data_IF_495651384749
#
_entry.id   IF_495651384749
#
_cell.length_a   1.000
_cell.length_b   1.000
_cell.length_c   1.000
_cell.angle_alpha   90.00
_cell.angle_beta   90.00
_cell.angle_gamma   90.00
#
_symmetry.space_group_name_H-M   'P 1'
#
loop_
_entity.id
_entity.type
_entity.pdbx_description
1 polymer ?
#
# COMPACT_ATOMS: atom_id res chain seq x y z
N UNK A 1 9.60 -11.88 9.44
CA UNK A 1 8.17 -10.88 10.31
C UNK A 1 7.16 -11.69 10.00
N UNK A 2 5.68 -11.62 11.26
CA UNK A 2 4.47 -12.03 10.81
C UNK A 2 3.74 -11.08 10.72
N UNK A 3 3.60 -9.81 10.88
CA UNK A 3 2.56 -8.45 10.01
C UNK A 3 3.70 -7.55 9.89
N UNK A 4 3.26 -7.22 8.82
CA UNK A 4 4.36 -5.83 7.78
C UNK A 4 3.54 -5.05 7.07
N UNK A 5 4.16 -4.03 7.56
CA UNK A 5 3.45 -2.83 6.55
C UNK A 5 4.58 -2.36 4.97
N UNK A 6 4.38 -2.37 3.91
CA UNK A 6 5.66 -2.27 2.86
C UNK A 6 5.14 -0.99 2.11
N UNK A 7 5.77 -0.24 1.75
CA UNK A 7 5.64 1.26 0.75
C UNK A 7 6.67 0.96 -0.06
N UNK A 8 6.29 1.29 -1.59
CA UNK A 8 7.20 1.47 -2.63
C UNK A 8 7.80 3.01 -2.53
N UNK A 9 9.21 3.38 -2.43
CA UNK A 9 9.83 4.29 -2.39
C UNK A 9 11.26 4.47 -3.56
N UNK A 10 11.57 5.64 -3.84
CA UNK A 10 12.62 5.92 -4.63
C UNK A 10 13.90 4.93 -4.38
N UNK A 11 13.88 4.00 -3.18
CA UNK A 11 15.36 3.32 -2.99
C UNK A 11 15.08 1.88 -3.46
N UNK A 12 13.56 1.85 -3.65
CA UNK A 12 12.53 0.20 -3.45
C UNK A 12 11.78 0.29 -3.41
N UNK A 13 11.40 -0.49 -2.10
CA UNK A 13 10.41 -1.17 -1.23
C UNK A 13 10.86 -1.60 0.43
N UNK A 14 10.29 -0.15 0.82
CA UNK A 14 10.78 -0.10 2.40
C UNK A 14 9.93 -1.14 3.36
N UNK A 15 10.38 -2.26 3.77
CA UNK A 15 9.07 -3.29 5.12
C UNK A 15 9.42 -2.28 6.57
N UNK A 16 8.75 -2.57 7.00
CA UNK A 16 8.19 -2.62 8.87
C UNK A 16 7.60 -3.48 9.07
N UNK A 17 8.25 -3.96 10.48
CA UNK A 17 7.14 -5.35 10.93
C UNK A 17 7.84 -5.80 12.23
N UNK A 18 7.20 -6.84 13.04
CA UNK A 18 7.22 -7.24 14.09
C UNK A 18 8.01 -8.42 13.78
N UNK A 19 9.29 -8.68 14.02
CA UNK A 19 10.53 -9.71 14.43
C UNK A 19 10.26 -10.55 14.68
N UNK A 20 10.75 -11.95 14.83
CA UNK A 20 10.47 -12.74 15.46
C UNK A 20 10.60 -13.06 16.99
N UNK A 21 11.52 -11.85 17.97
CA UNK A 21 12.01 -11.69 18.99
C UNK A 21 10.86 -10.72 19.47
N UNK A 22 10.24 -10.20 18.66
CA UNK A 22 8.87 -9.03 19.19
C UNK A 22 9.84 -7.77 19.15
N UNK A 23 10.40 -7.75 18.49
CA UNK A 23 10.89 -5.77 18.28
C UNK A 23 10.68 -5.49 16.76
N UNK A 24 10.66 -4.37 16.59
CA UNK A 24 10.32 -3.66 15.43
C UNK A 24 11.14 -4.07 14.87
N UNK A 25 11.52 -4.19 13.27
CA UNK A 25 12.70 -4.81 12.44
C UNK A 25 12.08 -3.86 11.17
N UNK A 26 13.06 -3.20 10.47
CA UNK A 26 12.79 -2.77 9.56
C UNK A 26 13.80 -2.85 8.17
N UNK A 27 13.83 -2.97 6.92
CA UNK A 27 14.67 -2.94 5.59
C UNK A 27 14.29 -2.18 4.74
N UNK A 28 15.14 -1.93 3.79
CA UNK A 28 15.35 -1.29 2.25
C UNK A 28 14.95 -2.01 1.38
N UNK A 29 14.89 -3.16 0.66
CA UNK A 29 15.18 -3.63 -0.27
C UNK A 29 14.90 -3.18 -1.96
N UNK A 30 16.48 -3.63 -2.66
CA UNK A 30 15.94 -3.00 -3.87
C UNK A 30 14.77 -3.28 -5.15
N UNK A 31 14.50 -4.68 -4.80
CA UNK A 31 13.32 -5.44 -5.40
C UNK A 31 12.15 -6.20 -4.37
N UNK A 32 10.95 -6.34 -4.96
CA UNK A 32 10.28 -7.10 -4.42
C UNK A 32 9.92 -8.81 -4.13
N UNK A 33 10.96 -9.25 -5.17
CA UNK A 33 10.80 -10.54 -4.93
C UNK A 33 12.48 -10.74 -3.46
N UNK A 34 13.13 -9.82 -3.32
CA UNK A 34 13.96 -9.94 -2.51
C UNK A 34 13.75 -9.86 -1.37
N UNK A 35 12.59 -8.77 -0.70
CA UNK A 35 12.12 -8.81 0.26
C UNK A 35 10.86 -10.17 0.29
N UNK A 36 10.53 -11.00 -0.21
CA UNK A 36 9.45 -11.95 -0.24
C UNK A 36 10.37 -13.13 0.00
N UNK A 37 11.81 -13.39 -0.47
CA UNK A 37 12.74 -14.38 -0.23
C UNK A 37 12.85 -14.37 1.22
N UNK A 38 12.79 -13.17 1.71
CA UNK A 38 14.06 -12.70 3.34
C UNK A 38 12.55 -13.04 4.34
N UNK A 39 11.69 -12.53 4.29
CA UNK A 39 10.21 -12.94 4.65
C UNK A 39 9.04 -13.68 4.70
N UNK A 40 9.57 -15.12 3.54
CA UNK A 40 8.60 -16.10 3.33
C UNK A 40 7.26 -16.12 4.60
N UNK A 41 7.75 -15.81 6.01
CA UNK A 41 6.90 -16.55 7.16
C UNK A 41 6.03 -15.67 6.94
N UNK A 42 5.52 -14.41 7.16
CA UNK A 42 4.08 -13.26 6.64
C UNK A 42 2.79 -13.70 6.69
N UNK A 43 2.22 -13.66 7.96
CA UNK A 43 0.77 -13.86 7.93
C UNK A 43 0.09 -12.83 7.71
N UNK A 44 0.27 -11.57 7.71
CA UNK A 44 0.09 -10.59 6.54
C UNK A 44 1.11 -9.61 6.01
N UNK A 45 0.88 -9.01 5.29
CA UNK A 45 1.59 -7.54 4.53
C UNK A 45 0.86 -7.01 4.15
N UNK A 46 0.27 -5.78 4.64
CA UNK A 46 0.02 -4.68 4.22
C UNK A 46 0.89 -4.20 3.08
N UNK A 47 0.69 -3.65 1.94
CA UNK A 47 1.02 -3.05 0.50
C UNK A 47 0.39 -2.08 0.25
N UNK A 48 1.27 -0.89 -0.25
CA UNK A 48 0.80 0.36 -0.73
C UNK A 48 1.03 -0.34 -2.44
N UNK A 49 0.27 -1.09 -3.15
CA UNK A 49 0.24 -0.88 -4.29
C UNK A 49 -0.78 -1.68 -5.04
N UNK A 50 -1.26 -1.56 -6.36
CA UNK A 50 -2.54 -1.62 -7.00
C UNK A 50 -1.85 -3.81 -7.41
N UNK A 51 -2.97 -4.35 -6.72
CA UNK A 51 -3.32 -5.70 -6.61
C UNK A 51 -4.35 -6.12 -7.51
N UNK A 52 -4.51 -6.95 -8.85
CA UNK A 52 -5.04 -7.11 -9.21
C UNK A 52 -5.89 -6.15 -10.22
N UNK A 53 -5.69 -6.18 -11.73
CA UNK A 53 -6.09 -5.19 -12.55
C UNK A 53 -6.54 -5.37 -13.83
N UNK A 54 -7.46 -4.19 -13.98
CA UNK A 54 -8.12 -4.32 -15.44
C UNK A 54 -7.64 -5.09 -16.68
N UNK A 55 -7.70 -5.72 -17.68
CA UNK A 55 -7.26 -6.17 -18.79
C UNK A 55 -8.22 -4.98 -20.32
N UNK A 56 -9.45 -4.93 -19.48
CA UNK A 56 -10.71 -4.74 -21.10
C UNK A 56 -11.62 -3.58 -20.12
N UNK A 57 -12.10 -3.30 -20.49
CA UNK A 57 -13.24 -2.38 -21.01
C UNK A 57 -13.21 -0.74 -20.02
N UNK A 58 -13.85 0.37 -20.29
CA UNK A 58 -13.66 1.43 -19.67
C UNK A 58 -13.76 1.61 -17.71
N UNK A 59 -14.54 0.61 -17.24
CA UNK A 59 -14.45 0.42 -16.02
C UNK A 59 -13.61 0.66 -14.92
N UNK A 60 -13.30 1.20 -14.22
CA UNK A 60 -12.34 1.42 -13.30
C UNK A 60 -12.27 0.24 -12.00
N UNK A 61 -11.50 -0.18 -11.30
CA UNK A 61 -11.32 -0.74 -10.43
C UNK A 61 -12.65 -0.25 -9.43
N UNK A 62 -12.96 -1.13 -8.88
CA UNK A 62 -14.29 -1.01 -7.69
C UNK A 62 -13.85 -0.10 -6.64
N UNK A 63 -12.93 -0.85 -5.92
CA UNK A 63 -11.85 -0.39 -4.93
C UNK A 63 -11.42 0.70 -5.15
N UNK A 64 -10.57 1.73 -6.24
CA UNK A 64 -10.33 2.64 -6.29
C UNK A 64 -11.26 4.00 -6.16
N UNK A 65 -12.52 3.45 -6.79
CA UNK A 65 -13.83 4.10 -6.80
C UNK A 65 -14.19 4.78 -5.41
N UNK A 66 -14.46 3.15 -4.63
CA UNK A 66 -14.84 3.38 -3.14
C UNK A 66 -13.68 3.77 -2.16
N UNK A 67 -12.50 3.96 -2.35
CA UNK A 67 -11.48 4.18 -1.84
C UNK A 67 -11.82 6.20 -1.45
N UNK A 68 -12.08 6.71 -2.73
CA UNK A 68 -12.18 7.93 -3.05
C UNK A 68 -13.40 8.37 -2.54
N UNK A 69 -14.44 7.56 -2.48
CA UNK A 69 -15.36 8.16 -1.67
C UNK A 69 -15.60 8.08 -0.26
N UNK A 70 -14.80 7.35 0.28
CA UNK A 70 -14.11 7.35 1.45
C UNK A 70 -13.29 8.25 2.07
N UNK A 71 -12.29 8.49 0.96
CA UNK A 71 -11.22 9.73 1.42
C UNK A 71 -11.51 10.69 0.90
N UNK A 72 -12.60 11.59 0.57
CA UNK A 72 -13.40 12.94 0.60
C UNK A 72 -12.45 13.82 -0.03
N UNK A 73 -11.61 14.82 1.18
CA UNK A 73 -11.00 15.23 0.95
C UNK A 73 -9.41 14.57 0.55
N UNK A 74 -9.05 13.61 0.71
CA UNK A 74 -8.08 12.92 0.06
C UNK A 74 -8.20 12.07 -1.05
N UNK A 75 -9.28 12.06 -1.59
CA UNK A 75 -9.52 11.39 -2.88
C UNK A 75 -8.48 11.06 -3.91
N UNK A 76 -7.45 12.44 -3.80
CA UNK A 76 -6.32 12.61 -5.09
C UNK A 76 -5.23 11.69 -4.70
N UNK A 77 -5.21 11.20 -3.76
CA UNK A 77 -3.73 10.47 -3.51
C UNK A 77 -4.22 9.33 -4.19
N UNK A 78 -5.45 8.48 -4.29
CA UNK A 78 -5.98 6.80 -4.85
C UNK A 78 -5.99 6.96 -6.28
N UNK A 79 -5.29 7.03 -7.24
CA UNK A 79 -4.82 7.04 -8.57
C UNK A 79 -5.21 5.73 -8.87
N UNK A 80 -6.07 5.90 -10.13
CA UNK A 80 -6.73 4.51 -11.04
C UNK A 80 -5.27 4.01 -11.24
N UNK A 81 -5.83 2.27 -10.94
CA UNK A 81 -4.26 2.20 -11.94
C UNK A 81 -4.52 1.50 -13.59
N UNK A 82 -3.32 1.44 -13.91
CA UNK A 82 -3.14 1.29 -15.27
C UNK A 82 -4.14 -0.22 -15.71
N UNK A 83 -3.97 -0.47 -17.13
CA UNK A 83 -4.74 -1.65 -17.57
C UNK A 83 -2.90 -2.55 -17.27
N UNK A 84 -2.97 -3.90 -16.97
CA UNK A 84 -2.10 -4.93 -17.30
C UNK A 84 -1.04 -4.71 -18.37
N UNK A 85 -1.87 -4.57 -20.01
CA UNK A 85 -0.97 -4.08 -20.85
C UNK A 85 -0.19 -3.30 -20.60
N UNK A 86 -0.62 -1.75 -20.16
CA UNK A 86 -0.03 -0.80 -20.15
C UNK A 86 1.52 -0.66 -19.30
N UNK A 87 1.57 -2.16 -18.21
CA UNK A 87 2.81 -2.02 -17.20
C UNK A 87 3.99 -2.25 -18.29
N UNK A 88 3.78 -3.25 -19.15
CA UNK A 88 4.88 -3.17 -20.57
C UNK A 88 5.72 -2.17 -21.54
N UNK A 89 5.05 -1.06 -21.52
CA UNK A 89 5.24 -0.18 -21.76
C UNK A 89 6.50 0.57 -21.93
N UNK A 90 7.17 1.04 -22.34
CA UNK A 90 8.98 1.88 -22.58
C UNK A 90 8.65 3.26 -21.92
N UNK A 91 7.43 3.70 -22.20
CA UNK A 91 7.43 4.74 -22.03
C UNK A 91 6.03 5.10 -21.34
N UNK A 92 6.49 6.69 -20.97
CA UNK A 92 4.69 7.26 -20.38
C UNK A 92 3.72 7.18 -22.03
N UNK A 93 4.31 7.79 -22.64
CA UNK A 93 3.33 8.32 -24.43
C UNK A 93 2.82 6.94 -25.00
N UNK A 94 3.66 5.82 -24.64
CA UNK A 94 3.27 4.07 -25.23
C UNK A 94 2.38 3.57 -23.84
N UNK A 95 2.51 3.51 -22.58
CA UNK A 95 1.66 3.33 -21.87
C UNK A 95 0.39 4.01 -21.95
N UNK A 96 0.17 5.82 -22.03
CA UNK A 96 -0.83 6.40 -21.97
C UNK A 96 -1.60 5.77 -23.32
N UNK A 97 -1.28 5.45 -24.29
CA UNK A 97 -1.99 5.08 -25.80
C UNK A 97 -2.27 3.74 -25.69
N UNK A 98 -1.61 2.64 -25.25
CA UNK A 98 -2.61 1.75 -24.76
C UNK A 98 -3.10 1.19 -23.65
N UNK A 99 -3.39 2.31 -22.36
CA UNK A 99 -4.57 2.70 -21.89
C UNK A 99 -5.64 3.22 -22.28
N UNK A 100 -5.63 4.27 -23.15
CA UNK A 100 -6.53 4.09 -23.93
C UNK A 100 -7.23 3.62 -24.92
N UNK A 101 -6.66 2.75 -25.41
CA UNK A 101 -7.37 1.40 -26.24
C UNK A 101 -7.86 0.91 -25.50
N UNK A 102 -7.51 0.25 -24.34
CA UNK A 102 -7.83 -0.85 -23.68
C UNK A 102 -9.43 -0.36 -22.83
N UNK A 103 -8.95 0.59 -22.15
CA UNK A 103 -9.59 1.34 -21.01
C UNK A 103 -10.76 2.53 -21.26
N UNK A 104 -10.63 3.35 -23.03
CA UNK A 104 -10.91 4.39 -23.08
C UNK A 104 -10.54 5.87 -22.79
N UNK A 105 -9.54 5.17 -21.43
CA UNK A 105 -9.12 6.64 -20.97
C UNK A 105 -7.40 6.69 -20.58
N UNK A 106 -6.83 7.59 -20.54
CA UNK A 106 -5.88 8.20 -20.73
C UNK A 106 -5.16 7.62 -18.98
N UNK A 107 -3.74 7.41 -19.36
CA UNK A 107 -3.24 7.42 -17.90
C UNK A 107 -2.33 8.42 -17.18
N UNK A 108 -2.68 8.37 -16.13
CA UNK A 108 -1.75 9.63 -15.07
C UNK A 108 -0.24 9.23 -15.03
N UNK A 109 0.10 10.37 -14.71
CA UNK A 109 1.83 10.39 -14.82
C UNK A 109 1.89 10.02 -13.40
N UNK A 110 1.27 10.25 -12.32
CA UNK A 110 1.48 9.48 -10.74
C UNK A 110 0.97 8.25 -11.11
N UNK A 111 0.13 7.77 -11.86
CA UNK A 111 0.04 6.08 -11.95
C UNK A 111 1.19 5.30 -12.95
N UNK A 112 1.57 5.95 -14.02
CA UNK A 112 2.64 5.49 -14.34
C UNK A 112 4.06 5.54 -13.89
N UNK A 113 4.27 6.38 -13.01
CA UNK A 113 5.39 6.45 -12.00
C UNK A 113 5.37 5.48 -10.77
N UNK A 114 4.43 4.62 -10.78
CA UNK A 114 4.24 3.34 -9.84
C UNK A 114 4.35 2.23 -10.80
N UNK A 115 3.97 2.66 -12.23
CA UNK A 115 3.58 1.29 -13.31
C UNK A 115 4.66 0.24 -12.69
N UNK A 116 6.08 0.38 -12.87
CA UNK A 116 7.01 -0.69 -12.69
C UNK A 116 7.06 -1.38 -11.28
N UNK A 117 6.76 -0.37 -10.22
CA UNK A 117 6.22 -1.33 -9.04
C UNK A 117 5.57 -2.21 -9.06
N UNK A 118 4.00 -1.82 -9.55
CA UNK A 118 2.90 -2.63 -9.92
C UNK A 118 3.00 -4.18 -10.51
N UNK A 119 4.00 -3.93 -11.55
CA UNK A 119 4.84 -4.68 -12.56
C UNK A 119 5.57 -5.80 -11.73
N UNK A 120 6.70 -5.48 -10.75
CA UNK A 120 7.39 -6.33 -9.89
C UNK A 120 6.21 -7.19 -9.32
N UNK A 121 5.22 -6.89 -8.55
CA UNK A 121 4.34 -7.38 -7.36
C UNK A 121 3.20 -8.21 -8.34
N UNK A 122 2.65 -7.84 -9.02
CA UNK A 122 1.75 -8.92 -10.67
C UNK A 122 2.46 -10.03 -10.73
N UNK A 123 3.99 -9.91 -11.18
CA UNK A 123 4.99 -10.55 -11.55
C UNK A 123 5.14 -11.88 -10.48
N UNK A 124 5.64 -11.31 -9.23
CA UNK A 124 5.60 -11.98 -8.01
C UNK A 124 4.56 -12.47 -7.72
N UNK A 125 3.29 -12.48 -7.58
CA UNK A 125 2.00 -12.87 -7.26
C UNK A 125 1.79 -14.06 -7.80
N UNK A 126 2.29 -13.69 -10.02
CA UNK A 126 1.47 -14.71 -10.32
C UNK A 126 2.67 -15.71 -10.64
N UNK A 127 3.99 -15.94 -10.31
CA UNK A 127 5.10 -16.65 -10.08
C UNK A 127 4.92 -17.80 -9.26
N UNK A 128 4.20 -16.77 -8.02
CA UNK A 128 4.56 -17.52 -6.59
C UNK A 128 3.37 -17.01 -5.88
N UNK A 129 1.90 -18.15 -5.95
CA UNK A 129 1.06 -17.93 -5.74
C UNK A 129 0.30 -18.17 -4.35
N UNK A 130 1.52 -18.53 -3.41
CA UNK A 130 1.49 -17.88 -1.62
C UNK A 130 1.43 -16.59 -1.65
N UNK A 131 2.04 -15.72 -2.11
CA UNK A 131 2.19 -14.61 -1.97
C UNK A 131 0.72 -13.91 -2.04
N UNK A 132 -0.13 -14.07 -2.89
CA UNK A 132 -1.60 -13.90 -3.08
C UNK A 132 -2.41 -13.72 -1.58
N UNK A 133 -1.55 -14.51 -0.80
CA UNK A 133 -2.55 -15.01 0.27
C UNK A 133 -2.61 -14.47 1.31
N UNK A 134 -1.32 -13.49 1.70
CA UNK A 134 0.21 -13.12 2.17
C UNK A 134 0.00 -11.60 1.98
N UNK A 135 -0.16 -10.83 0.95
CA UNK A 135 0.13 -9.90 0.55
C UNK A 135 -1.51 -9.27 0.18
N UNK A 136 -1.67 -8.04 0.91
CA UNK A 136 -2.89 -7.74 0.76
C UNK A 136 -2.87 -6.03 0.44
N UNK A 137 -3.43 -5.43 -0.92
CA UNK A 137 -3.62 -4.24 -1.33
C UNK A 137 -3.96 -3.22 0.15
N UNK A 138 -3.39 -2.64 0.46
CA UNK A 138 -3.87 -1.47 1.46
C UNK A 138 -3.63 0.09 0.63
N UNK A 139 -4.02 1.39 1.55
CA UNK A 139 -3.53 2.34 0.89
C UNK A 139 -3.63 2.95 2.04
N UNK A 140 -2.72 3.73 2.33
CA UNK A 140 -2.16 4.98 3.81
C UNK A 140 -3.11 5.42 4.38
N UNK A 141 -3.48 6.51 3.36
CA UNK A 141 -4.36 7.09 3.63
C UNK A 141 -5.84 6.59 4.57
N UNK A 142 -6.21 5.24 3.84
CA UNK A 142 -7.31 4.27 4.49
C UNK A 142 -6.83 3.43 5.97
N UNK A 143 -5.28 3.53 5.83
CA UNK A 143 -5.40 3.03 7.07
C UNK A 143 -5.05 3.99 8.20
N UNK A 144 -4.96 5.13 7.74
CA UNK A 144 -4.80 6.44 9.32
C UNK A 144 -6.21 6.55 9.44
N UNK A 145 -7.17 6.43 8.41
CA UNK A 145 -8.39 6.64 8.45
C UNK A 145 -9.17 5.68 9.09
N UNK A 146 -8.39 4.48 9.24
CA UNK A 146 -9.45 3.37 10.40
C UNK A 146 -8.85 3.53 11.50
N UNK A 147 -7.65 3.95 11.41
CA UNK A 147 -6.88 4.35 12.98
C UNK A 147 -7.06 5.18 13.53
N UNK A 148 -7.62 6.54 12.76
CA UNK A 148 -8.41 7.62 13.57
C UNK A 148 -9.63 7.69 13.56
N UNK A 149 -10.57 6.06 14.14
CA UNK A 149 -11.77 6.30 14.14
C UNK A 149 -12.43 6.39 13.21
N UNK A 150 -12.20 6.32 12.00
CA UNK A 150 -12.30 6.50 10.68
C UNK A 150 -13.39 8.20 10.07
N UNK A 151 -11.95 9.01 10.69
CA UNK A 151 -11.61 10.29 10.34
C UNK A 151 -11.00 10.26 9.81
N UNK A 152 -10.89 11.28 8.22
CA UNK A 152 -9.97 11.47 7.71
C UNK A 152 -8.78 12.53 8.09
N UNK A 153 -7.91 12.37 7.73
CA UNK A 153 -6.31 13.24 8.05
C UNK A 153 -6.75 14.69 7.65
N UNK A 154 -7.19 15.73 8.08
CA UNK A 154 -7.15 17.14 7.59
C UNK A 154 -5.86 17.69 6.73
N UNK A 155 -4.71 17.25 7.45
CA UNK A 155 -3.92 18.35 6.61
C UNK A 155 -3.01 17.05 5.37
N UNK A 156 -2.26 17.63 4.14
CA UNK A 156 -1.82 17.22 3.04
C UNK A 156 -0.42 16.43 3.93
N UNK A 157 0.11 15.21 3.51
CA UNK A 157 0.93 14.51 4.27
C UNK A 157 2.53 15.09 4.06
N UNK A 158 2.55 15.88 3.02
CA UNK A 158 3.91 16.90 2.74
C UNK A 158 4.14 18.08 2.93
N UNK A 159 3.12 18.62 3.46
CA UNK A 159 2.99 19.78 4.67
C UNK A 159 3.10 19.16 6.44
N UNK A 160 4.29 20.41 6.84
CA UNK A 160 4.81 19.78 7.85
C UNK A 160 3.65 19.63 9.52
N UNK A 161 2.02 19.87 8.87
CA UNK A 161 0.94 19.87 10.13
C UNK A 161 0.46 18.15 9.90
N UNK A 162 0.59 17.87 8.48
CA UNK A 162 0.10 16.43 7.71
C UNK A 162 1.16 15.60 8.54
N UNK A 163 2.50 15.91 8.72
CA UNK A 163 3.33 15.03 9.07
C UNK A 163 3.16 14.91 10.56
N UNK A 164 3.24 16.16 11.18
CA UNK A 164 2.67 16.03 12.80
C UNK A 164 1.59 15.30 12.93
N UNK A 165 0.66 15.63 12.38
CA UNK A 165 -1.07 14.87 12.38
C UNK A 165 -1.05 13.48 12.64
N UNK A 166 -0.16 13.11 11.59
CA UNK A 166 0.09 11.36 11.65
C UNK A 166 0.76 11.07 12.43
N UNK A 167 1.94 11.49 12.89
CA UNK A 167 2.65 11.32 13.61
C UNK A 167 2.22 11.29 15.18
N UNK A 168 1.80 12.34 15.62
CA UNK A 168 0.60 12.15 16.73
C UNK A 168 -0.21 11.00 16.90
N UNK A 169 -0.97 10.31 15.57
CA UNK A 169 -2.03 9.41 15.77
C UNK A 169 -1.08 8.40 16.05
N UNK A 170 -0.16 7.88 15.28
CA UNK A 170 0.65 6.82 15.07
C UNK A 170 1.28 6.49 16.63
N UNK A 171 1.54 7.54 17.35
CA UNK A 171 2.52 7.53 18.90
C UNK A 171 1.34 7.08 19.68
N UNK A 172 -0.06 7.31 19.71
CA UNK A 172 -0.93 6.70 20.87
C UNK A 172 -0.90 5.04 20.60
N UNK A 173 -0.75 4.57 19.10
CA UNK A 173 -0.33 3.06 18.81
C UNK A 173 1.13 2.49 19.65
N UNK A 174 2.66 3.49 19.04
CA UNK A 174 3.56 3.41 19.38
C UNK A 174 4.69 4.34 19.98
N UNK A 175 4.40 4.60 21.31
CA UNK A 175 5.14 5.51 21.99
C UNK A 175 6.28 5.86 21.94
N UNK A 176 7.25 5.31 21.37
CA UNK A 176 8.82 5.54 21.17
C UNK A 176 8.86 5.46 19.52
N UNK A 177 7.86 6.35 18.63
CA UNK A 177 7.89 5.87 17.24
C UNK A 177 9.22 7.23 16.83
N UNK A 178 9.33 7.79 17.72
CA UNK A 178 9.91 9.03 17.20
C UNK A 178 11.70 8.75 17.00
N UNK A 179 11.86 7.54 18.32
CA UNK A 179 13.21 6.81 18.44
C UNK A 179 13.45 6.39 16.81
N UNK A 180 12.50 5.06 16.77
CA UNK A 180 12.29 4.63 15.48
C UNK A 180 12.61 5.26 14.17
N UNK A 181 11.63 6.12 14.09
CA UNK A 181 11.74 7.49 12.48
C UNK A 181 13.08 7.68 12.47
N UNK A 182 13.64 8.17 13.91
CA UNK A 182 15.31 8.58 14.02
C UNK A 182 16.12 7.78 13.47
N UNK A 183 16.12 6.51 14.24
CA UNK A 183 17.04 4.81 13.78
C UNK A 183 16.44 5.01 12.13
N UNK A 184 15.79 4.90 11.43
CA UNK A 184 15.45 4.75 10.38
C UNK A 184 16.29 5.73 9.16
N UNK A 185 15.92 6.66 9.67
CA UNK A 185 16.54 8.11 8.91
C UNK A 185 18.43 8.50 9.12
N UNK A 186 18.64 7.96 10.34
CA UNK A 186 20.28 7.25 10.13
C UNK A 186 20.65 6.11 9.14
N UNK A 187 20.08 5.36 9.16
CA UNK A 187 20.52 4.30 8.24
C UNK A 187 20.14 4.55 6.78
N UNK A 188 18.74 5.44 6.44
CA UNK A 188 19.01 5.41 4.86
C UNK A 188 18.50 7.11 4.69
N UNK A 189 19.71 7.16 3.60
CA UNK A 189 19.44 8.92 2.91
C UNK A 189 17.96 9.61 2.42
N UNK A 190 17.30 10.08 3.31
CA UNK A 190 15.89 10.77 2.41
C UNK A 190 15.49 11.03 1.02
N UNK A 191 16.44 10.91 0.28
CA UNK A 191 16.40 11.06 -1.22
C UNK A 191 16.29 9.63 -1.71
N UNK A 192 16.11 8.21 -1.20
CA UNK A 192 15.97 7.19 -1.13
C UNK A 192 14.81 6.07 -0.32
N UNK A 193 14.38 7.09 1.03
CA UNK A 193 13.25 6.84 1.71
C UNK A 193 13.13 8.11 2.57
N UNK A 194 11.72 8.71 2.35
CA UNK A 194 11.37 9.91 2.46
C UNK A 194 10.81 9.62 3.91
N UNK A 195 10.26 10.43 4.58
CA UNK A 195 9.77 10.67 6.28
C UNK A 195 8.38 10.44 5.96
N UNK A 196 7.42 10.35 4.74
CA UNK A 196 6.14 10.39 4.38
C UNK A 196 6.21 8.40 4.03
N UNK A 197 7.03 8.06 3.32
CA UNK A 197 7.18 6.78 3.04
C UNK A 197 6.98 5.54 4.26
N UNK A 198 7.96 6.61 5.35
CA UNK A 198 8.06 5.59 6.17
C UNK A 198 7.34 5.31 7.88
N UNK A 199 5.56 6.78 7.57
CA UNK A 199 5.08 6.75 8.22
C UNK A 199 3.95 5.73 7.38
N UNK A 200 3.73 6.08 6.33
CA UNK A 200 3.02 5.36 5.52
C UNK A 200 2.77 3.65 5.73
N UNK A 201 4.30 2.98 5.02
CA UNK A 201 4.85 1.95 6.32
C UNK A 201 4.62 1.69 7.57
N UNK A 202 4.63 2.24 8.37
CA UNK A 202 4.65 2.03 9.54
C UNK A 202 2.95 2.01 9.63
N UNK A 203 1.71 3.09 9.45
CA UNK A 203 0.76 2.61 9.30
C UNK A 203 0.00 1.66 9.21
N UNK A 204 1.08 1.08 7.84
CA UNK A 204 0.59 -0.32 7.18
C UNK A 204 0.49 -1.24 8.32
N UNK A 205 1.73 -0.97 8.65
CA UNK A 205 2.22 -2.33 9.55
C UNK A 205 1.36 -2.18 10.58
N UNK A 206 1.10 -1.00 11.52
CA UNK A 206 0.10 -1.19 12.12
C UNK A 206 -1.53 -1.62 12.24
N UNK A 207 -1.95 -1.17 10.90
CA UNK A 207 -3.40 -2.20 10.45
C UNK A 207 -3.30 -3.65 10.55
N UNK A 208 -1.96 -3.80 9.84
CA UNK A 208 -1.64 -4.90 9.65
C UNK A 208 -1.84 -6.02 11.28
N UNK A 209 -0.93 -5.20 11.99
CA UNK A 209 -0.82 -6.16 13.67
C UNK A 209 -1.90 -5.71 14.50
N UNK A 210 -2.90 -4.95 13.92
CA UNK A 210 -4.18 -4.68 14.55
C UNK A 210 -5.61 -5.80 14.06
N UNK A 211 -5.19 -6.23 13.03
CA UNK A 211 -5.89 -7.65 12.76
C UNK A 211 -5.97 -8.66 13.30
N UNK A 212 -4.13 -8.66 13.75
CA UNK A 212 -3.94 -10.41 14.34
C UNK A 212 -4.67 -10.23 16.03
N UNK A 213 -5.11 -9.06 16.31
CA UNK A 213 -6.01 -8.83 17.73
C UNK A 213 -7.41 -9.42 17.73
N UNK A 214 -8.02 -10.45 18.50
CA UNK A 214 -9.11 -10.68 18.52
C UNK A 214 -10.32 -10.01 17.95
N UNK A 215 -10.11 -8.67 19.15
CA UNK A 215 -11.40 -7.75 18.10
C UNK A 215 -11.48 -7.17 16.86
N UNK A 216 -10.58 -7.40 16.32
CA UNK A 216 -10.02 -6.22 15.11
C UNK A 216 -10.09 -7.60 13.78
N UNK A 217 -10.66 -7.34 12.71
CA UNK A 217 -10.90 -7.70 11.50
C UNK A 217 -10.53 -6.71 9.94
N UNK A 218 -9.95 -8.02 8.88
CA UNK A 218 -9.44 -6.72 7.87
C UNK A 218 -10.71 -6.67 6.81
N UNK A 219 -11.15 -5.76 6.91
CA UNK A 219 -12.59 -5.54 5.95
C UNK A 219 -12.00 -5.10 4.53
N UNK A 220 -12.42 -5.05 3.87
CA UNK A 220 -12.17 -4.62 2.35
C UNK A 220 -13.15 -4.04 1.62
N UNK A 221 -12.83 -2.99 0.53
CA UNK A 221 -13.54 -2.55 -0.68
C UNK A 221 -13.56 -2.82 -1.65
N UNK A 222 -14.20 -2.75 -2.56
CA UNK A 222 -15.77 -3.27 -2.17
C UNK A 222 -15.93 -4.19 -1.01
N UNK A 223 -16.81 -4.72 0.12
CA UNK A 223 -16.80 -5.44 0.31
C UNK A 223 -17.02 -7.21 -0.04
N UNK A 224 -17.30 -7.34 -1.35
CA UNK A 224 -17.02 -8.44 -2.13
C UNK A 224 -16.50 -7.42 -3.38
N UNK A 225 -15.06 -8.13 -2.93
CA UNK A 225 -14.05 -7.47 -4.35
C UNK A 225 -14.56 -8.98 -6.05
N UNK A 226 -14.15 -8.07 -6.97
CA UNK A 226 -14.19 -8.66 -8.02
C UNK A 226 -12.67 -9.02 -8.31
N UNK A 227 -12.69 -10.29 -8.43
CA UNK A 227 -11.09 -10.75 -9.66
C UNK A 227 -10.86 -10.26 -10.81
N UNK A 228 -10.01 -9.98 -10.94
CA UNK A 228 -9.09 -10.06 -12.61
C UNK A 228 -9.14 -11.20 -13.31
N UNK A 229 -8.76 -11.17 -14.27
CA UNK A 229 -8.91 -12.47 -15.17
C UNK A 229 -7.45 -13.29 -15.34
N UNK A 230 -6.56 -12.88 -14.00
CA UNK A 230 -5.64 -13.32 -13.57
C UNK A 230 -6.30 -14.34 -12.42
N UNK A 231 -7.54 -13.88 -11.57
CA UNK A 231 -7.75 -14.59 -10.69
C UNK A 231 -7.15 -13.62 -8.88
N UNK A 232 -6.55 -12.24 -9.62
CA UNK A 232 -6.19 -11.55 -8.69
C UNK A 232 -7.11 -10.40 -7.77
N UNK A 233 -7.52 -10.62 -6.38
CA UNK A 233 -8.72 -9.29 -5.76
C UNK A 233 -7.97 -8.18 -6.36
N UNK A 234 -8.91 -7.50 -7.18
CA UNK A 234 -9.20 -6.08 -6.94
C UNK A 234 -9.83 -5.16 -5.82
N UNK A 235 -9.41 -4.92 -4.65
CA UNK A 235 -10.05 -4.81 -3.25
C UNK A 235 -8.53 -4.02 -3.18
N UNK A 236 -9.03 -3.38 -1.76
CA UNK A 236 -7.78 -2.07 -0.37
C UNK A 236 -8.36 -3.03 0.41
N UNK A 237 -7.37 -3.05 1.33
CA UNK A 237 -8.14 -3.73 2.57
C UNK A 237 -7.39 -2.42 3.68
N UNK A 238 -8.46 -2.70 4.88
CA UNK A 238 -8.44 -1.87 5.93
C UNK A 238 -8.81 -2.03 7.27
N UNK A 239 -8.23 -2.28 8.45
CA UNK A 239 -8.67 -2.85 10.13
C UNK A 239 -9.82 -1.66 10.35
N UNK A 240 -11.28 -2.70 10.72
CA UNK A 240 -12.21 -2.35 11.68
C UNK A 240 -12.32 -3.17 12.88
N UNK A 241 -13.11 -2.44 13.73
CA UNK A 241 -13.19 -3.32 15.08
C UNK A 241 -14.17 -4.13 14.90
N UNK A 242 -13.70 -5.60 15.21
CA UNK A 242 -15.15 -6.49 14.97
C UNK A 242 -16.24 -6.39 15.58
N UNK A 243 -17.68 -6.09 15.40
CA UNK A 243 -18.96 -5.72 15.84
C UNK A 243 -18.95 -6.83 17.27
N UNK A 244 -19.03 -6.51 18.51
CA UNK A 244 -19.23 -7.23 19.23
C UNK A 244 -20.67 -7.47 19.49
#
# INVERSE_FOLDING_TARGET
MKFAGIDGCSGGWFVIGEGKNGRLEYKLYDNIKSLWQDNNDFKLALIDIPIGLKETGPEERKCDKFARKILNKRKYSVFPAPCRQALRASSWDEANKINKEVRGKGLSKQSWNISSKIQEVDNLILAEPEVKTVFREAHPELSFWALNEQQEMEFNKKAAEGYQERLVLLRSYLPDIEILINSILDDYYRKVLSRDDILDAIGLYLAAKLVGKNNWELASIPARPESDPRGLRMEIVYPIEANS
#
